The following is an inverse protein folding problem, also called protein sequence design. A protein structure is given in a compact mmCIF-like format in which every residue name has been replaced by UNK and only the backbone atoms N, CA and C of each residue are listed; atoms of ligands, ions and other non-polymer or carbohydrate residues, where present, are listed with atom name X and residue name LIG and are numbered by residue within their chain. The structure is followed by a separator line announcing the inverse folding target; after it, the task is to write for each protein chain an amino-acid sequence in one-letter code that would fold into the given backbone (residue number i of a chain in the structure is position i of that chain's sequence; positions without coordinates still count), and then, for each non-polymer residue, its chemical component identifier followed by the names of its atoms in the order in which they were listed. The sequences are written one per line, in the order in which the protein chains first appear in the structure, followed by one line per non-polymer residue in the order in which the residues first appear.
data_IF_974351788329
#
_entry.id   IF_974351788329
#
_cell.length_a   1.000
_cell.length_b   1.000
_cell.length_c   1.000
_cell.angle_alpha   90.00
_cell.angle_beta   90.00
_cell.angle_gamma   90.00
#
_symmetry.space_group_name_H-M   'P 1'
#
loop_
_entity.id
_entity.type
_entity.pdbx_description
1 polymer ?
#
# COMPACT_ATOMS: atom_id res chain seq x y z
N UNK A 1 7.64 8.83 -2.25
CA UNK A 1 7.89 7.76 -1.13
C UNK A 1 9.31 7.66 0.06
N UNK A 2 9.28 8.15 1.50
CA UNK A 2 10.06 7.76 2.41
C UNK A 2 10.04 6.68 3.01
N UNK A 3 11.40 6.07 3.78
CA UNK A 3 11.23 5.11 4.69
C UNK A 3 12.38 5.49 5.25
N UNK A 4 12.33 5.07 6.53
CA UNK A 4 12.86 5.39 7.89
C UNK A 4 13.91 6.76 7.63
N UNK A 5 13.29 8.22 6.96
CA UNK A 5 14.00 9.31 6.96
C UNK A 5 14.63 9.29 5.40
N UNK A 6 14.38 8.71 4.91
CA UNK A 6 15.13 8.24 3.26
C UNK A 6 14.52 8.24 2.27
N UNK A 7 14.58 9.01 1.23
CA UNK A 7 13.86 8.67 0.23
C UNK A 7 13.54 7.19 -0.62
N UNK A 8 12.96 6.89 -1.20
CA UNK A 8 12.92 5.26 -2.08
C UNK A 8 12.54 5.48 -3.22
N UNK A 9 13.58 5.34 -4.04
CA UNK A 9 13.86 5.55 -5.73
C UNK A 9 13.20 4.00 -6.00
N UNK A 10 13.70 2.97 -5.51
CA UNK A 10 13.86 1.55 -5.86
C UNK A 10 13.06 0.70 -4.94
N UNK A 11 12.45 -0.46 -5.12
CA UNK A 11 11.48 -1.32 -4.34
C UNK A 11 12.74 -2.50 -4.52
N UNK A 12 13.32 -3.78 -3.73
CA UNK A 12 13.76 -5.06 -4.18
C UNK A 12 12.99 -5.71 -4.56
N UNK A 13 13.23 -6.64 -4.67
CA UNK A 13 12.26 -7.48 -6.02
C UNK A 13 11.64 -8.45 -5.28
N UNK A 14 11.79 -8.80 -3.71
CA UNK A 14 11.72 -9.75 -2.89
C UNK A 14 9.91 -8.89 -2.28
N UNK A 15 10.09 -7.93 -2.69
CA UNK A 15 8.67 -7.36 -1.48
C UNK A 15 7.62 -6.93 -2.92
N UNK A 16 6.54 -7.25 -2.36
CA UNK A 16 5.10 -7.17 -3.78
C UNK A 16 4.73 -5.72 -3.08
N UNK A 17 4.47 -5.13 -2.25
CA UNK A 17 4.04 -4.13 -1.63
C UNK A 17 4.38 -3.44 -0.57
N UNK A 18 3.79 -2.29 0.03
CA UNK A 18 4.12 -2.03 1.21
C UNK A 18 3.14 -1.88 1.93
N UNK A 19 2.75 -1.32 3.28
CA UNK A 19 1.92 -0.92 4.12
C UNK A 19 2.81 0.55 4.88
N UNK A 20 1.69 1.84 4.53
CA UNK A 20 2.06 3.28 4.39
C UNK A 20 0.82 3.82 5.08
N UNK A 21 1.91 5.11 5.63
CA UNK A 21 1.13 6.62 6.47
C UNK A 21 1.55 7.57 5.31
N UNK A 22 0.09 8.34 4.99
CA UNK A 22 0.04 9.21 4.47
C UNK A 22 -0.67 10.64 5.15
N UNK A 23 0.24 11.36 5.74
CA UNK A 23 0.19 12.73 6.62
C UNK A 23 -0.32 14.01 6.17
N UNK A 24 -1.43 14.73 6.36
CA UNK A 24 -1.75 16.25 6.03
C UNK A 24 -0.79 16.63 7.04
N UNK A 25 0.51 17.37 6.43
CA UNK A 25 1.55 18.19 7.45
C UNK A 25 0.53 19.80 8.01
N UNK A 26 -0.46 20.04 7.59
CA UNK A 26 -1.73 21.19 7.62
C UNK A 26 -2.25 20.58 9.24
N UNK A 27 -2.88 19.84 8.57
CA UNK A 27 -3.74 19.70 10.04
C UNK A 27 -3.32 18.51 10.75
N UNK A 28 -2.33 17.63 10.76
CA UNK A 28 -2.47 16.33 10.99
C UNK A 28 -2.71 15.04 10.96
N UNK A 29 -4.06 15.35 9.84
CA UNK A 29 -4.95 14.21 9.62
C UNK A 29 -3.75 13.08 8.98
N UNK A 30 -4.11 11.61 9.14
CA UNK A 30 -3.65 10.64 8.89
C UNK A 30 -4.39 9.67 8.09
N UNK A 31 -3.91 9.12 6.91
CA UNK A 31 -4.67 7.92 6.47
C UNK A 31 -3.43 6.82 6.13
N UNK A 32 -3.94 5.21 6.89
CA UNK A 32 -2.80 4.04 7.04
C UNK A 32 -3.62 3.36 5.47
N UNK A 33 -2.75 2.44 4.81
CA UNK A 33 -3.11 1.95 3.66
C UNK A 33 -2.49 0.95 3.13
N UNK A 34 -2.63 0.15 2.05
CA UNK A 34 -1.70 -1.02 1.85
C UNK A 34 -1.37 -0.09 -0.22
N UNK A 35 -0.37 -0.92 -0.75
CA UNK A 35 -0.08 -0.51 -1.99
C UNK A 35 0.65 -1.72 -3.05
N UNK A 36 0.23 -2.43 -3.81
CA UNK A 36 1.16 -3.22 -4.36
C UNK A 36 1.88 -2.50 -5.54
N UNK A 37 3.39 -2.92 -5.78
CA UNK A 37 4.14 -2.23 -6.26
C UNK A 37 4.09 -2.46 -7.87
N UNK A 38 4.14 -3.97 -7.85
CA UNK A 38 4.00 -4.70 -8.90
C UNK A 38 2.43 -5.77 -8.83
N UNK A 39 2.12 -6.14 -10.02
CA UNK A 39 1.09 -7.00 -10.94
C UNK A 39 2.01 -8.49 -11.33
N UNK A 40 1.33 -9.36 -11.41
CA UNK A 40 1.85 -10.33 -12.27
C UNK A 40 0.07 -10.36 -13.29
N UNK A 41 1.06 -10.63 -14.40
CA UNK A 41 0.15 -10.42 -15.38
C UNK A 41 0.72 -11.63 -16.61
N UNK A 42 -0.15 -12.05 -17.29
CA UNK A 42 0.23 -13.72 -18.25
C UNK A 42 -0.66 -13.24 -19.50
N UNK A 43 0.76 -13.63 -20.86
CA UNK A 43 0.10 -13.40 -21.89
C UNK A 43 -0.49 -15.13 -22.67
N UNK A 44 -0.69 -15.12 -23.81
CA UNK A 44 -1.50 -16.19 -24.26
C UNK A 44 0.29 -16.99 -24.34
N UNK A 45 -0.04 -18.52 -24.51
CA UNK A 45 1.20 -19.64 -24.94
C UNK A 45 1.62 -18.79 -26.07
N UNK A 46 3.28 -19.38 -26.05
CA UNK A 46 3.63 -19.18 -27.68
C UNK A 46 3.08 -20.07 -28.00
N UNK A 47 2.86 -20.17 -29.60
CA UNK A 47 2.37 -21.43 -30.51
C UNK A 47 3.31 -22.69 -30.70
N UNK A 48 2.70 -23.41 -30.19
CA UNK A 48 3.44 -24.73 -29.96
C UNK A 48 3.70 -25.25 -28.13
N UNK A 49 3.12 -24.07 -27.54
CA UNK A 49 3.30 -24.01 -25.70
C UNK A 49 2.02 -24.26 -25.16
N UNK A 50 1.84 -24.94 -24.11
CA UNK A 50 0.93 -25.37 -23.46
C UNK A 50 0.37 -23.99 -22.08
N UNK A 51 1.73 -23.95 -22.03
CA UNK A 51 1.58 -23.24 -20.92
C UNK A 51 1.25 -21.55 -21.13
N UNK A 52 0.61 -20.67 -19.77
CA UNK A 52 0.86 -18.94 -20.11
C UNK A 52 2.08 -18.76 -19.98
N UNK A 53 2.49 -17.38 -20.13
CA UNK A 53 3.67 -16.87 -19.89
C UNK A 53 3.20 -16.04 -18.86
N UNK A 54 4.08 -16.20 -17.78
CA UNK A 54 3.44 -14.98 -16.96
C UNK A 54 4.71 -14.11 -16.80
N UNK A 55 4.48 -12.50 -16.84
CA UNK A 55 5.25 -11.33 -15.84
C UNK A 55 4.73 -10.68 -15.15
N UNK A 56 6.06 -9.84 -14.19
CA UNK A 56 5.73 -8.72 -13.74
C UNK A 56 5.36 -7.61 -14.14
N UNK A 57 4.64 -6.52 -14.02
CA UNK A 57 4.15 -4.85 -14.34
C UNK A 57 4.19 -4.59 -13.69
N UNK A 58 5.30 -2.95 -13.01
CA UNK A 58 5.06 -2.44 -12.02
C UNK A 58 3.75 -1.68 -12.54
N UNK A 59 3.23 -1.21 -10.53
CA UNK A 59 2.21 -0.28 -10.43
C UNK A 59 2.74 1.20 -10.81
N UNK A 60 1.79 1.84 -10.44
CA UNK A 60 1.67 3.08 -10.06
C UNK A 60 2.00 3.73 -8.78
N UNK A 61 2.67 2.93 -7.82
CA UNK A 61 3.07 3.83 -6.39
C UNK A 61 3.68 4.69 -6.40
N UNK A 62 4.55 5.32 -7.43
CA UNK A 62 5.48 6.36 -7.60
C UNK A 62 4.31 7.42 -7.12
N UNK A 63 3.64 7.51 -7.65
CA UNK A 63 2.14 9.14 -7.90
C UNK A 63 1.34 8.61 -7.23
N UNK A 64 1.19 7.74 -6.67
CA UNK A 64 -0.16 6.61 -5.73
C UNK A 64 -0.17 7.69 -4.24
N UNK A 65 -1.05 8.29 -4.25
CA UNK A 65 -1.60 8.88 -2.86
C UNK A 65 -2.80 8.33 -2.28
N UNK A 66 -3.21 7.30 -2.23
CA UNK A 66 -4.17 6.53 -1.38
C UNK A 66 -5.33 6.67 -2.41
N UNK A 67 -6.58 5.93 -1.75
CA UNK A 67 -8.03 5.17 -2.18
C UNK A 67 -8.65 6.04 -1.33
N UNK A 68 -8.53 6.53 -0.09
CA UNK A 68 -9.62 7.40 0.09
C UNK A 68 -10.28 9.02 -0.63
N UNK A 69 -11.26 9.19 -0.38
CA UNK A 69 -12.19 10.09 -1.41
C UNK A 69 -12.08 11.16 -0.57
N UNK A 70 -11.96 11.05 1.06
CA UNK A 70 -11.81 12.60 1.94
C UNK A 70 -10.37 12.95 1.87
N UNK A 71 -9.03 12.13 1.69
CA UNK A 71 -8.06 12.35 1.61
C UNK A 71 -7.44 12.46 0.24
N UNK A 72 -8.08 12.85 -0.76
CA UNK A 72 -7.95 13.05 -2.69
C UNK A 72 -8.69 14.29 -2.60
N UNK A 73 -9.56 14.31 -1.61
CA UNK A 73 -9.99 15.97 -1.54
C UNK A 73 -9.52 17.09 -1.17
N UNK A 74 -8.79 16.45 0.35
CA UNK A 74 -7.74 17.35 0.64
C UNK A 74 -6.80 17.67 0.27
N UNK A 75 -5.98 16.68 -0.78
CA UNK A 75 -5.00 16.71 -1.51
C UNK A 75 -5.41 17.64 -2.85
N UNK A 76 -6.68 17.79 -3.46
CA UNK A 76 -6.80 18.68 -4.55
C UNK A 76 -6.76 20.20 -4.00
N UNK A 77 -7.63 19.97 -3.26
CA UNK A 77 -7.23 21.54 -2.34
C UNK A 77 -6.23 22.40 -1.56
N UNK A 78 -5.37 21.92 -0.88
CA UNK A 78 -4.21 21.60 -0.39
C UNK A 78 -2.97 21.66 -1.19
N UNK A 79 -2.74 20.49 -1.97
CA UNK A 79 -1.88 20.50 -3.15
C UNK A 79 -0.98 19.14 -2.61
N UNK A 80 -0.25 18.48 -2.93
CA UNK A 80 0.61 17.08 -2.51
C UNK A 80 1.69 18.06 -1.71
N UNK A 81 1.92 18.81 -1.92
CA UNK A 81 2.97 19.45 -1.24
C UNK A 81 2.82 19.36 0.11
N UNK A 82 1.64 19.82 0.92
CA UNK A 82 1.32 19.66 2.27
C UNK A 82 1.01 17.70 2.81
N UNK A 83 1.63 16.95 1.97
CA UNK A 83 1.27 15.54 2.42
C UNK A 83 2.41 14.65 2.72
N UNK A 84 2.72 14.30 3.55
CA UNK A 84 4.22 13.56 3.50
C UNK A 84 3.58 11.94 3.65
N UNK A 85 4.56 11.35 2.71
CA UNK A 85 4.16 9.64 2.49
C UNK A 85 5.24 8.69 2.72
N UNK A 86 4.53 8.00 3.82
CA UNK A 86 5.80 7.31 4.67
C UNK A 86 5.56 5.74 4.69
N UNK A 87 6.40 4.71 3.67
CA UNK A 87 6.44 3.57 4.15
C UNK A 87 6.67 3.04 5.78
N UNK A 88 5.81 2.14 6.02
CA UNK A 88 5.85 1.65 7.32
C UNK A 88 6.42 0.36 7.21
N UNK A 89 6.02 -0.73 6.44
CA UNK A 89 6.38 -2.26 6.42
C UNK A 89 6.16 -2.36 5.11
N UNK A 90 7.36 -2.99 4.60
CA UNK A 90 7.51 -3.82 3.40
C UNK A 90 6.71 -5.67 3.36
N UNK A 91 6.03 -5.56 2.78
CA UNK A 91 5.48 -7.29 2.90
C UNK A 91 5.79 -7.88 1.28
N UNK A 92 5.83 -9.29 1.83
CA UNK A 92 6.00 -10.27 0.57
C UNK A 92 5.49 -10.68 -0.10
N UNK A 93 4.11 -10.73 0.32
CA UNK A 93 3.15 -11.13 -0.47
C UNK A 93 1.90 -10.44 -0.10
N UNK A 94 0.55 -10.87 -0.56
CA UNK A 94 -0.86 -10.77 -0.38
C UNK A 94 -1.19 -10.53 1.17
N UNK A 95 -0.85 -12.21 1.39
CA UNK A 95 -1.67 -12.08 2.51
C UNK A 95 -0.93 -11.17 4.13
N UNK A 96 0.53 -11.07 3.47
CA UNK A 96 1.30 -10.25 4.84
C UNK A 96 1.23 -8.72 4.46
N UNK A 97 0.55 -8.53 3.05
CA UNK A 97 0.11 -7.31 3.24
C UNK A 97 -1.24 -6.55 3.54
N UNK A 98 -1.72 -7.90 3.16
CA UNK A 98 -3.58 -7.63 4.13
C UNK A 98 -3.51 -7.83 5.47
N UNK A 99 -2.76 -8.70 6.12
CA UNK A 99 -2.50 -8.78 7.70
C UNK A 99 -2.24 -7.48 8.50
N UNK A 100 -0.72 -6.99 7.70
CA UNK A 100 -0.52 -5.77 8.36
C UNK A 100 -0.96 -4.68 7.96
N UNK A 101 -1.68 -4.27 7.26
CA UNK A 101 -2.33 -3.13 6.72
C UNK A 101 -3.29 -3.14 7.68
N UNK A 102 -4.20 -4.42 8.19
CA UNK A 102 -5.53 -4.59 9.05
C UNK A 102 -4.72 -4.41 10.29
N UNK A 103 -3.50 -4.89 10.75
CA UNK A 103 -2.94 -4.91 12.02
C UNK A 103 -2.78 -3.44 12.62
N UNK A 104 -1.85 -2.36 11.71
CA UNK A 104 -1.96 -1.35 11.74
C UNK A 104 -2.81 -0.27 11.93
N UNK A 105 -4.02 -0.76 11.58
CA UNK A 105 -5.66 0.24 11.28
C UNK A 105 -5.99 -0.02 12.52
N UNK A 106 -6.31 -1.05 12.88
CA UNK A 106 -6.63 -1.58 14.55
C UNK A 106 -6.09 -1.21 15.61
N UNK A 107 -4.54 -1.42 15.41
CA UNK A 107 -3.94 -0.77 16.89
C UNK A 107 -3.28 0.78 16.84
N UNK A 108 -4.28 1.19 15.88
CA UNK A 108 -3.90 2.72 15.64
C UNK A 108 -5.35 3.41 15.89
N UNK A 109 -6.65 2.71 15.54
CA UNK A 109 -8.28 2.87 16.28
C UNK A 109 -8.38 3.77 14.87
N UNK A 110 -8.21 3.62 14.09
CA UNK A 110 -8.58 4.58 12.64
C UNK A 110 -9.57 4.70 12.76
N UNK A 111 -10.80 4.09 12.93
CA UNK A 111 -12.39 4.11 12.60
C UNK A 111 -12.98 5.16 14.03
N UNK A 112 -11.81 4.94 15.21
CA UNK A 112 -12.05 6.00 16.53
C UNK A 112 -11.78 7.24 16.78
N UNK A 113 -11.10 7.46 15.15
CA UNK A 113 -10.35 8.87 15.52
C UNK A 113 -10.53 10.09 14.28
N UNK A 114 -10.88 10.89 14.84
CA UNK A 114 -11.34 12.40 13.83
C UNK A 114 -9.84 12.39 13.12
N UNK A 115 -8.58 11.67 13.32
CA UNK A 115 -7.01 12.34 13.57
C UNK A 115 -6.59 11.18 11.82
N UNK A 116 -7.52 10.40 11.44
CA UNK A 116 -7.28 9.58 10.54
C UNK A 116 -8.99 9.53 9.73
N UNK A 117 -8.71 9.51 7.78
CA UNK A 117 -9.08 9.85 6.82
C UNK A 117 -9.76 8.03 6.83
N UNK A 118 -9.32 7.04 7.61
CA UNK A 118 -9.74 5.96 6.86
C UNK A 118 -11.57 6.02 7.51
N UNK A 119 -12.68 5.35 6.43
CA UNK A 119 -13.22 5.16 6.89
C UNK A 119 -14.41 3.52 6.94
N UNK A 120 -12.83 2.92 6.74
CA UNK A 120 -13.13 1.34 6.92
C UNK A 120 -12.34 0.31 7.09
N UNK A 121 -12.42 -0.59 7.49
CA UNK A 121 -11.01 -1.91 7.84
C UNK A 121 -11.86 -3.05 6.80
N UNK A 122 -11.01 -3.41 5.81
CA UNK A 122 -11.46 -4.33 5.36
C UNK A 122 -10.31 -5.48 5.45
N UNK A 123 -10.56 -6.90 5.92
CA UNK A 123 -9.28 -8.20 6.00
C UNK A 123 -10.04 -8.80 5.29
N UNK A 124 -9.21 -9.80 4.85
CA UNK A 124 -9.50 -11.45 4.13
C UNK A 124 -7.85 -12.13 4.11
N UNK A 125 -7.82 -12.36 5.20
CA UNK A 125 -6.25 -13.40 5.38
C UNK A 125 -6.46 -14.63 5.52
N UNK A 126 -5.45 -15.39 5.10
CA UNK A 126 -5.05 -17.03 5.46
C UNK A 126 -3.46 -16.64 6.11
N UNK A 127 -3.57 -17.92 7.29
CA UNK A 127 -2.27 -17.84 8.25
C UNK A 127 -1.31 -18.60 7.25
N UNK A 128 -1.08 -18.79 5.42
CA UNK A 128 -0.08 -20.15 5.02
C UNK A 128 0.58 -18.72 4.87
N UNK A 129 0.45 -17.64 4.17
CA UNK A 129 0.91 -16.93 3.64
C UNK A 129 1.70 -15.87 5.06
N UNK A 130 1.74 -16.09 6.12
CA UNK A 130 2.35 -15.60 6.87
C UNK A 130 3.28 -16.47 8.08
N UNK A 131 4.35 -15.94 8.44
CA UNK A 131 4.97 -16.60 9.31
C UNK A 131 5.19 -16.71 10.62
N UNK A 132 4.90 -17.94 11.16
CA UNK A 132 4.35 -18.15 12.67
C UNK A 132 5.23 -18.54 13.26
N UNK A 133 5.55 -18.07 14.55
CA UNK A 133 6.82 -18.40 15.21
C UNK A 133 5.95 -18.81 16.34
#
# INVERSE_FOLDING_TARGET
WMYQGEPVDTIPEEYVGFVYEITNTTTGRKYIGKKLVQFKRSRPPLKGRKNKRRYKVESDWREYYGSSDALTEDIEQLGQQNFSREILFWCRNKAELSYIEAREQFARKVLESDEYYNGHIRVRVHGAGLNKK
#
